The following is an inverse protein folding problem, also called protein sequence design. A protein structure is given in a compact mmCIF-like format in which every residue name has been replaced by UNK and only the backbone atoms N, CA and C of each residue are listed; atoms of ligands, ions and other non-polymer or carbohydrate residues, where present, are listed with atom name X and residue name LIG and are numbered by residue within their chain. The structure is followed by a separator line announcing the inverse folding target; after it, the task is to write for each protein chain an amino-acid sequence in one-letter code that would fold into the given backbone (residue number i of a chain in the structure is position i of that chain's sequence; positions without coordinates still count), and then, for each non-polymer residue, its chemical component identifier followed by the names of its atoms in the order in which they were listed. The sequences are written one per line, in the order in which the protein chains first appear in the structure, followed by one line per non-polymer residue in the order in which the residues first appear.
data_IF_488596766133
#
_entry.id   IF_488596766133
#
_cell.length_a   1.000
_cell.length_b   1.000
_cell.length_c   1.000
_cell.angle_alpha   90.00
_cell.angle_beta   90.00
_cell.angle_gamma   90.00
#
_symmetry.space_group_name_H-M   'P 1'
#
loop_
_entity.id
_entity.type
_entity.pdbx_description
1 polymer ?
#
# COMPACT_ATOMS: atom_id res chain seq x y z
N UNK A 1 -12.44 1.08 0.62
CA UNK A 1 -10.87 1.63 0.17
C UNK A 1 -10.74 2.84 0.97
N UNK A 2 -10.93 4.14 1.05
CA UNK A 2 -10.87 5.58 1.69
C UNK A 2 -11.04 5.21 3.40
N UNK A 3 -12.01 4.70 3.71
CA UNK A 3 -11.92 4.54 5.41
C UNK A 3 -10.96 3.39 6.02
N UNK A 4 -10.40 2.39 5.26
CA UNK A 4 -9.31 1.68 5.81
C UNK A 4 -8.26 1.18 5.49
N UNK A 5 -8.43 1.10 3.97
CA UNK A 5 -7.09 0.47 3.55
C UNK A 5 -5.63 2.14 3.34
N UNK A 6 -6.41 3.01 2.93
CA UNK A 6 -5.64 4.08 3.57
C UNK A 6 -4.98 4.29 4.74
N UNK A 7 -6.36 3.92 5.51
CA UNK A 7 -5.16 4.61 6.93
C UNK A 7 -4.34 3.57 7.30
N UNK A 8 -4.86 2.28 7.34
CA UNK A 8 -3.97 1.20 7.44
C UNK A 8 -2.59 1.70 6.89
N UNK A 9 -2.33 2.01 5.80
CA UNK A 9 -0.91 1.84 5.28
C UNK A 9 -0.54 3.76 6.27
N UNK A 10 -1.17 4.44 6.48
CA UNK A 10 -0.85 5.53 7.26
C UNK A 10 -0.41 5.43 8.80
N UNK A 11 -1.28 4.38 9.46
CA UNK A 11 -0.42 3.52 10.48
C UNK A 11 0.52 3.08 10.19
N UNK A 12 1.10 1.97 9.40
CA UNK A 12 2.26 1.42 9.60
C UNK A 12 3.43 2.54 8.70
N UNK A 13 2.99 3.67 8.35
CA UNK A 13 4.28 4.43 8.02
C UNK A 13 4.45 5.51 9.23
N UNK A 14 3.01 5.25 10.37
CA UNK A 14 3.38 6.24 11.40
C UNK A 14 3.66 5.43 12.70
N UNK A 15 3.80 4.26 12.52
CA UNK A 15 4.39 3.58 13.18
C UNK A 15 5.78 2.80 13.21
N UNK A 16 6.24 2.62 11.77
CA UNK A 16 7.34 2.47 11.09
C UNK A 16 8.73 3.76 10.77
N UNK A 17 8.03 4.50 10.53
CA UNK A 17 8.92 5.96 10.01
C UNK A 17 8.86 6.96 10.13
N UNK A 18 7.85 7.61 11.60
CA UNK A 18 8.34 8.82 11.81
C UNK A 18 9.68 9.71 11.37
N UNK A 19 9.71 10.90 11.38
CA UNK A 19 10.33 11.74 11.14
C UNK A 19 11.32 11.43 10.14
N UNK A 20 10.68 10.99 9.23
CA UNK A 20 11.72 10.43 7.65
C UNK A 20 11.22 11.30 6.90
N UNK A 21 12.30 11.97 6.13
CA UNK A 21 12.35 13.78 5.76
C UNK A 21 11.19 13.38 3.76
N UNK A 22 12.01 12.12 3.47
CA UNK A 22 11.08 11.75 2.32
C UNK A 22 9.49 12.00 2.15
N UNK A 23 8.74 11.23 3.65
CA UNK A 23 7.42 11.58 3.79
C UNK A 23 6.66 12.80 3.94
N UNK A 24 8.07 13.36 4.35
CA UNK A 24 7.51 15.15 4.43
C UNK A 24 7.26 15.49 2.90
N UNK A 25 8.22 15.55 1.78
CA UNK A 25 7.86 15.53 0.89
C UNK A 25 7.18 15.16 -0.08
N UNK A 26 7.08 13.82 -0.07
CA UNK A 26 6.06 13.03 -1.08
C UNK A 26 4.48 13.31 -0.27
N UNK A 27 4.27 13.56 1.09
CA UNK A 27 3.18 13.47 1.31
C UNK A 27 2.86 15.43 0.69
N UNK A 28 3.84 16.40 1.14
CA UNK A 28 3.31 17.48 0.57
C UNK A 28 2.70 17.66 -1.15
N UNK A 29 3.84 17.08 -1.82
CA UNK A 29 3.37 17.19 -3.31
C UNK A 29 2.17 16.36 -3.15
N UNK A 30 1.44 15.19 -2.01
CA UNK A 30 0.55 14.51 -2.57
C UNK A 30 -0.86 15.52 -2.57
N UNK A 31 -0.56 16.61 -1.83
CA UNK A 31 -1.35 17.03 -0.87
C UNK A 31 -1.79 18.09 -2.01
N UNK A 32 -0.77 18.69 -3.14
CA UNK A 32 -1.57 19.40 -3.83
C UNK A 32 -1.83 19.39 -4.85
N UNK A 33 -1.10 17.91 -5.63
CA UNK A 33 -1.37 16.91 -6.39
C UNK A 33 -2.98 16.53 -6.61
N UNK A 34 -3.44 15.59 -5.45
CA UNK A 34 -4.85 15.76 -5.27
C UNK A 34 -5.44 16.72 -5.60
N UNK A 35 -5.38 17.47 -4.80
CA UNK A 35 -6.48 19.18 -4.99
C UNK A 35 -6.03 19.63 -6.48
N UNK A 36 -5.32 19.99 -7.24
CA UNK A 36 -5.58 20.42 -8.76
C UNK A 36 -5.84 19.19 -9.55
N UNK A 37 -5.68 17.84 -9.32
CA UNK A 37 -6.73 16.80 -9.96
C UNK A 37 -8.14 16.89 -9.73
N UNK A 38 -8.49 17.00 -8.18
CA UNK A 38 -10.13 17.16 -7.86
C UNK A 38 -10.35 18.65 -8.27
N UNK A 39 -9.54 19.65 -8.64
CA UNK A 39 -10.44 20.82 -9.13
C UNK A 39 -10.99 20.76 -10.42
N UNK A 40 -10.01 19.72 -11.35
CA UNK A 40 -10.24 19.43 -13.02
C UNK A 40 -11.31 18.60 -13.37
N UNK A 41 -11.90 17.73 -12.37
CA UNK A 41 -12.53 16.56 -12.20
C UNK A 41 -13.69 17.01 -12.69
N UNK A 42 -14.55 16.79 -13.21
CA UNK A 42 -16.03 16.26 -13.49
C UNK A 42 -16.80 14.97 -13.10
N UNK A 43 -16.45 14.39 -12.39
CA UNK A 43 -17.10 12.97 -12.10
C UNK A 43 -16.72 13.39 -10.27
N UNK A 44 -18.43 12.95 -9.75
CA UNK A 44 -18.56 13.27 -8.24
C UNK A 44 -17.99 12.74 -7.56
N UNK A 45 -17.50 11.37 -7.94
CA UNK A 45 -16.95 10.48 -7.15
C UNK A 45 -15.14 10.11 -7.58
N UNK A 46 -15.08 10.45 -8.90
CA UNK A 46 -13.37 10.29 -8.68
C UNK A 46 -12.73 11.80 -8.16
N UNK A 47 -13.73 13.11 -8.50
CA UNK A 47 -12.74 14.24 -7.21
C UNK A 47 -12.97 14.07 -6.06
N UNK A 48 -13.70 13.02 -5.44
CA UNK A 48 -13.71 12.15 -3.94
C UNK A 48 -12.35 11.65 -3.85
N UNK A 49 -12.48 11.06 -4.64
CA UNK A 49 -11.13 10.02 -4.85
C UNK A 49 -10.07 10.82 -4.79
N UNK A 50 -9.40 11.73 -5.52
CA UNK A 50 -7.92 12.50 -5.93
C UNK A 50 -8.00 13.36 -4.46
N UNK A 51 -9.01 13.80 -4.22
CA UNK A 51 -8.65 14.71 -2.55
C UNK A 51 -8.70 14.01 -1.80
N UNK A 52 -8.88 12.54 -1.74
CA UNK A 52 -8.93 11.24 -0.19
C UNK A 52 -7.07 11.33 -0.77
N UNK A 53 -6.02 11.31 -1.65
CA UNK A 53 -5.16 11.86 -1.95
C UNK A 53 -4.00 12.82 -1.61
N UNK A 54 -5.01 13.97 -1.98
CA UNK A 54 -4.98 14.80 -0.77
C UNK A 54 -4.83 15.35 0.53
N UNK A 55 -5.68 14.32 1.00
CA UNK A 55 -5.86 14.22 2.52
C UNK A 55 -5.05 13.40 2.99
N UNK A 56 -4.76 12.48 2.59
CA UNK A 56 -3.70 11.21 2.93
C UNK A 56 -2.55 11.75 2.78
N UNK A 57 -1.98 12.56 1.85
CA UNK A 57 -0.78 13.54 1.49
C UNK A 57 -0.20 14.32 3.06
N UNK A 58 -1.26 15.24 4.04
CA UNK A 58 -1.21 15.51 5.44
C UNK A 58 -0.85 15.03 5.88
N UNK A 59 -1.67 13.24 5.96
CA UNK A 59 -1.29 12.66 7.58
C UNK A 59 0.35 11.72 6.85
N UNK A 60 0.56 11.87 5.95
CA UNK A 60 2.11 11.25 5.48
C UNK A 60 3.13 12.32 5.64
N UNK A 61 2.59 13.47 5.29
CA UNK A 61 3.88 15.00 5.83
C UNK A 61 3.82 14.86 7.20
N UNK A 62 2.36 14.82 7.81
CA UNK A 62 2.59 14.93 9.20
C UNK A 62 4.02 13.86 9.54
N UNK A 63 3.72 12.38 9.48
CA UNK A 63 4.30 11.37 9.71
C UNK A 63 5.53 11.82 9.67
N UNK A 64 5.59 12.39 8.51
CA UNK A 64 7.32 12.57 7.70
C UNK A 64 7.94 13.95 9.00
N UNK A 65 7.46 14.75 9.74
CA UNK A 65 8.31 15.54 10.39
C UNK A 65 8.56 14.86 11.35
N UNK A 66 7.41 13.96 12.55
CA UNK A 66 7.79 12.96 13.15
C UNK A 66 7.58 13.93 14.95
N UNK A 67 7.26 15.07 14.50
CA UNK A 67 7.36 15.42 16.30
C UNK A 67 6.25 14.85 16.94
N UNK A 68 6.24 15.11 17.79
CA UNK A 68 4.96 14.16 18.65
C UNK A 68 3.12 14.79 18.23
N UNK A 69 3.61 16.26 17.79
CA UNK A 69 2.21 16.88 17.78
C UNK A 69 2.02 16.36 16.44
N UNK A 70 2.96 16.52 15.58
CA UNK A 70 3.23 16.68 14.33
C UNK A 70 1.89 14.66 13.78
N UNK A 71 2.46 13.71 14.65
CA UNK A 71 2.25 12.38 14.62
C UNK A 71 0.81 12.29 15.38
N UNK A 72 0.31 12.97 16.23
CA UNK A 72 -0.91 13.45 16.87
C UNK A 72 -1.88 13.93 15.43
N UNK A 73 -1.50 15.08 14.89
CA UNK A 73 -2.16 15.39 14.04
C UNK A 73 -2.27 14.99 13.07
N UNK A 74 -1.54 13.95 12.37
CA UNK A 74 -1.84 12.78 11.13
C UNK A 74 -2.72 11.51 11.80
N UNK A 75 -2.87 11.63 12.90
CA UNK A 75 -3.55 9.98 13.60
C UNK A 75 -4.73 10.74 14.02
N UNK A 76 -5.19 11.98 14.48
CA UNK A 76 -6.73 12.58 14.56
C UNK A 76 -6.99 12.53 13.27
N UNK A 77 -6.28 13.68 12.40
CA UNK A 77 -6.76 13.64 10.73
C UNK A 77 -6.96 12.35 10.33
N UNK A 78 -6.66 10.87 10.36
CA UNK A 78 -6.83 9.97 9.66
C UNK A 78 -8.03 9.52 10.41
N UNK A 79 -8.53 9.71 11.70
CA UNK A 79 -9.75 9.21 12.07
C UNK A 79 -10.68 10.13 11.63
N UNK A 80 -10.61 11.85 12.03
CA UNK A 80 -11.84 12.30 11.49
C UNK A 80 -11.89 12.72 9.84
N UNK A 81 -10.79 12.03 9.32
CA UNK A 81 -11.27 11.98 7.86
C UNK A 81 -11.72 10.78 7.16
N UNK A 82 -11.86 9.59 8.15
CA UNK A 82 -13.08 8.81 7.80
C UNK A 82 -14.27 9.01 8.05
N UNK A 83 -14.58 9.71 8.70
CA UNK A 83 -16.45 10.13 9.30
C UNK A 83 -16.81 11.36 8.30
N UNK A 84 -16.29 12.37 7.89
CA UNK A 84 -16.21 13.26 7.24
C UNK A 84 -16.43 12.52 5.60
N UNK A 85 -15.26 11.91 5.28
CA UNK A 85 -14.76 11.34 3.69
C UNK A 85 -16.06 10.44 3.40
N UNK A 86 -16.73 9.68 4.89
CA UNK A 86 -17.60 8.57 4.08
C UNK A 86 -18.97 9.32 3.99
N UNK A 87 -19.35 10.01 4.89
CA UNK A 87 -20.15 11.88 5.23
C UNK A 87 -20.25 11.85 3.10
N UNK A 88 -19.25 12.39 2.67
CA UNK A 88 -19.18 12.63 1.29
C UNK A 88 -19.68 11.73 0.70
N UNK A 89 -18.95 10.40 0.47
CA UNK A 89 -19.42 9.57 -0.53
C UNK A 89 -20.71 8.87 -0.18
N UNK A 90 -21.29 8.97 1.00
CA UNK A 90 -22.62 8.65 1.13
C UNK A 90 -23.49 9.46 0.56
N UNK A 91 -23.30 10.81 0.57
CA UNK A 91 -23.83 11.74 0.07
C UNK A 91 -24.23 11.94 -1.64
N UNK A 92 -22.81 11.56 -2.04
CA UNK A 92 -22.43 11.44 -3.57
C UNK A 92 -23.03 9.82 -4.13
N UNK A 93 -23.67 9.43 -3.08
CA UNK A 93 -23.78 7.95 -3.03
C UNK A 93 -25.24 7.81 -3.21
N UNK A 94 -25.69 9.02 -2.64
CA UNK A 94 -27.87 8.83 -2.55
C UNK A 94 -27.49 9.65 -4.18
N UNK A 95 -27.04 10.41 -4.39
CA UNK A 95 -27.16 11.63 -5.20
C UNK A 95 -27.09 10.79 -6.67
N UNK A 96 -26.24 9.56 -7.13
CA UNK A 96 -26.25 8.61 -8.05
C UNK A 96 -27.37 7.75 -7.75
N UNK A 97 -27.61 7.27 -6.61
CA UNK A 97 -28.90 6.26 -5.92
C UNK A 97 -30.43 6.91 -6.81
N UNK A 98 -30.41 7.77 -6.53
CA UNK A 98 -31.57 9.20 -6.69
C UNK A 98 -31.89 9.51 -8.40
N UNK A 99 -30.93 10.00 -8.67
CA UNK A 99 -30.36 10.22 -10.34
C UNK A 99 -29.78 9.19 -11.22
N UNK A 100 -28.78 8.62 -11.36
CA UNK A 100 -28.37 7.39 -12.14
C UNK A 100 -27.63 8.49 -12.49
N UNK A 101 -27.16 9.77 -12.16
CA UNK A 101 -25.85 10.88 -12.53
C UNK A 101 -24.98 10.68 -11.46
N UNK A 102 -24.02 10.75 -11.86
CA UNK A 102 -22.19 10.89 -11.80
C UNK A 102 -21.54 12.28 -11.98
N UNK A 103 -21.70 12.94 -13.11
CA UNK A 103 -21.15 14.29 -13.70
C UNK A 103 -21.70 14.98 -13.53
N UNK A 104 -21.00 16.22 -12.91
CA UNK A 104 -21.54 17.52 -12.64
C UNK A 104 -22.01 17.74 -13.23
N UNK A 105 -21.39 17.84 -14.73
CA UNK A 105 -22.18 18.64 -16.12
C UNK A 105 -23.55 18.35 -16.15
N UNK A 106 -23.79 17.32 -15.36
CA UNK A 106 -25.42 16.50 -15.75
C UNK A 106 -26.28 16.59 -14.60
N UNK A 107 -25.39 17.29 -13.39
CA UNK A 107 -26.03 17.52 -12.24
C UNK A 107 -26.80 18.71 -11.97
N UNK A 108 -27.72 19.16 -10.72
CA UNK A 108 -28.25 20.87 -10.27
C UNK A 108 -29.72 20.53 -10.00
N UNK A 109 -29.96 21.77 -9.51
CA UNK A 109 -31.30 22.19 -8.64
C UNK A 109 -31.77 20.84 -7.39
N UNK A 110 -30.82 19.95 -6.83
CA UNK A 110 -31.51 18.50 -6.37
C UNK A 110 -31.99 19.18 -4.66
N UNK A 111 -31.21 20.72 -4.09
CA UNK A 111 -31.78 21.30 -2.90
C UNK A 111 -33.24 21.24 -2.68
N UNK A 112 -33.73 20.89 -3.79
CA UNK A 112 -35.50 21.18 -3.48
C UNK A 112 -35.94 19.99 -3.17
N UNK A 113 -35.97 18.73 -3.89
CA UNK A 113 -35.93 17.78 -3.41
C UNK A 113 -35.14 16.91 -3.10
N UNK A 114 -33.92 17.08 -2.50
CA UNK A 114 -33.43 16.14 -1.75
C UNK A 114 -32.75 17.23 -0.90
N UNK A 115 -33.52 17.86 0.65
CA UNK A 115 -32.52 19.12 1.45
C UNK A 115 -31.78 18.19 2.47
N UNK A 116 -32.18 17.19 2.91
CA UNK A 116 -32.21 16.32 3.97
C UNK A 116 -30.77 15.71 3.56
N UNK A 117 -30.46 15.54 2.63
CA UNK A 117 -29.39 14.81 2.05
C UNK A 117 -28.59 15.65 1.73
N UNK A 118 -28.44 17.21 0.87
CA UNK A 118 -28.25 18.36 0.99
C UNK A 118 -27.69 18.78 2.58
N UNK A 119 -28.55 19.04 3.49
CA UNK A 119 -27.85 19.63 5.04
C UNK A 119 -26.65 18.41 5.10
N UNK A 120 -26.42 16.83 5.45
CA UNK A 120 -25.85 16.03 5.78
C UNK A 120 -24.78 16.36 5.06
N UNK A 121 -25.06 16.26 3.12
CA UNK A 121 -23.53 16.71 3.43
C UNK A 121 -22.86 17.70 3.04
N UNK A 122 -23.45 18.76 3.38
CA UNK A 122 -22.97 20.32 3.78
C UNK A 122 -22.24 20.14 5.13
N UNK A 123 -22.56 19.75 6.19
CA UNK A 123 -21.70 19.15 7.48
C UNK A 123 -20.64 18.18 6.88
N UNK A 124 -20.30 17.57 5.83
CA UNK A 124 -19.11 16.92 5.42
C UNK A 124 -18.59 17.57 4.61
N UNK A 125 -18.87 18.45 4.07
CA UNK A 125 -18.60 19.29 3.41
C UNK A 125 -17.57 20.43 3.83
N UNK A 126 -17.94 20.86 5.63
CA UNK A 126 -17.75 22.65 6.25
C UNK A 126 -16.50 21.45 7.06
N UNK A 127 -17.19 20.12 7.46
CA UNK A 127 -15.93 19.28 8.04
C UNK A 127 -14.58 19.20 7.26
N UNK A 128 -14.68 18.66 6.01
CA UNK A 128 -13.36 18.59 5.25
C UNK A 128 -12.59 19.96 4.74
N UNK A 129 -13.69 20.76 4.93
CA UNK A 129 -12.67 22.36 4.65
C UNK A 129 -11.97 22.64 5.81
N UNK A 130 -12.29 21.71 7.11
CA UNK A 130 -11.84 22.72 8.29
C UNK A 130 -12.40 24.16 8.72
N UNK A 131 -13.49 23.75 8.93
CA UNK A 131 -14.54 25.20 9.03
C UNK A 131 -14.58 24.63 10.77
N UNK A 132 -14.41 25.77 11.06
CA UNK A 132 -14.60 25.90 12.80
C UNK A 132 -15.95 25.56 13.18
N UNK A 133 -15.66 24.70 14.16
CA UNK A 133 -16.52 23.84 14.92
C UNK A 133 -17.16 22.29 14.08
N UNK A 134 -15.65 22.02 13.05
CA UNK A 134 -16.32 20.49 12.54
C UNK A 134 -14.77 20.04 12.83
N UNK A 135 -14.45 18.39 12.69
CA UNK A 135 -13.83 17.88 13.03
C UNK A 135 -12.53 17.86 11.89
N UNK A 136 -12.75 18.42 10.96
CA UNK A 136 -11.46 18.77 10.26
C UNK A 136 -10.85 19.78 10.51
N UNK A 137 -11.31 20.94 11.21
CA UNK A 137 -10.90 21.89 12.12
C UNK A 137 -9.39 21.71 12.91
N UNK A 138 -9.94 20.94 14.10
CA UNK A 138 -9.25 20.73 15.20
C UNK A 138 -8.18 19.34 14.93
N UNK A 139 -8.08 18.60 13.95
CA UNK A 139 -7.54 18.19 13.48
C UNK A 139 -6.25 18.22 12.53
N UNK A 140 -7.06 18.72 11.17
CA UNK A 140 -6.08 19.40 9.97
C UNK A 140 -5.26 20.34 10.48
N UNK A 141 -5.09 21.06 11.15
CA UNK A 141 -4.99 22.04 11.68
C UNK A 141 -3.64 21.84 12.61
N UNK A 142 -4.04 20.63 13.52
CA UNK A 142 -2.78 20.34 14.41
C UNK A 142 -1.51 19.89 13.31
N UNK A 143 -1.76 19.37 12.17
CA UNK A 143 -0.37 19.03 11.41
C UNK A 143 0.42 20.24 10.52
N UNK A 144 -0.76 21.07 10.26
CA UNK A 144 -0.05 22.52 9.96
C UNK A 144 0.92 23.12 11.11
N UNK A 145 0.30 23.30 12.29
CA UNK A 145 0.84 24.17 13.21
C UNK A 145 2.04 23.12 13.63
N UNK A 146 2.40 21.85 13.54
CA UNK A 146 3.21 21.37 13.83
C UNK A 146 4.43 21.68 12.72
N UNK A 147 4.27 21.53 11.18
CA UNK A 147 5.08 21.86 10.56
C UNK A 147 5.51 23.23 10.57
N UNK A 148 4.83 24.25 11.20
CA UNK A 148 5.01 25.61 11.26
C UNK A 148 5.96 25.84 12.99
N UNK A 149 5.66 24.83 13.84
CA UNK A 149 6.59 24.75 15.12
C UNK A 149 8.16 24.22 14.26
N UNK A 150 8.11 22.81 13.39
CA UNK A 150 9.79 22.84 13.13
C UNK A 150 9.72 23.78 11.66
N UNK A 151 9.33 25.30 11.84
CA UNK A 151 9.41 25.98 10.55
C UNK A 151 10.22 25.56 9.34
N UNK A 152 9.12 24.79 9.08
CA UNK A 152 9.40 24.37 7.41
C UNK A 152 8.53 25.13 6.75
N UNK A 153 8.16 26.47 6.37
CA UNK A 153 7.50 27.21 5.39
C UNK A 153 7.37 26.88 4.50
N UNK A 154 7.87 26.31 3.62
CA UNK A 154 7.29 25.68 2.16
C UNK A 154 6.36 24.80 2.46
N UNK A 155 6.21 23.50 3.71
CA UNK A 155 5.52 22.53 3.50
C UNK A 155 4.14 23.55 4.03
N UNK A 156 4.53 24.47 5.25
CA UNK A 156 3.37 25.07 5.57
C UNK A 156 2.48 25.90 4.87
N UNK A 157 3.34 26.65 3.59
CA UNK A 157 2.44 27.07 2.44
C UNK A 157 1.92 26.19 1.60
N UNK A 158 2.59 25.36 1.48
CA UNK A 158 1.90 24.13 0.28
C UNK A 158 0.71 23.06 0.88
N UNK A 159 0.76 23.04 2.73
CA UNK A 159 -0.52 22.49 2.91
C UNK A 159 -1.98 23.78 2.98
N UNK A 160 -1.33 24.53 3.28
CA UNK A 160 -2.03 25.86 3.79
C UNK A 160 -3.33 26.08 1.87
N UNK A 161 -2.21 26.00 0.86
CA UNK A 161 -2.62 26.49 -0.41
C UNK A 161 -3.70 24.76 -0.78
N UNK A 162 -3.09 23.57 -0.37
CA UNK A 162 -4.20 22.54 -0.38
C UNK A 162 -5.18 22.94 0.26
N UNK A 163 -4.99 23.65 1.56
CA UNK A 163 -6.67 23.56 2.19
C UNK A 163 -7.32 24.29 1.51
N UNK A 164 -7.11 25.31 1.01
CA UNK A 164 -7.59 26.38 0.44
C UNK A 164 -8.25 25.57 -1.06
N UNK A 165 -7.37 24.99 -1.65
CA UNK A 165 -8.32 24.38 -3.02
C UNK A 165 -9.11 22.90 -2.77
N UNK A 166 -8.95 22.68 -1.28
CA UNK A 166 -9.88 21.34 -0.59
C UNK A 166 -11.60 22.17 -0.21
N UNK A 167 -11.20 23.09 0.05
CA UNK A 167 -12.52 23.86 0.17
C UNK A 167 -13.04 24.47 -1.15
N UNK A 168 -12.37 24.82 -2.33
CA UNK A 168 -12.35 25.43 -3.65
C UNK A 168 -13.64 24.38 -3.95
N UNK A 169 -12.84 23.17 -4.21
CA UNK A 169 -13.21 21.85 -4.69
C UNK A 169 -14.40 20.97 -4.11
N UNK A 170 -14.22 20.63 -2.79
CA UNK A 170 -15.04 19.66 -2.15
C UNK A 170 -16.21 20.34 -0.94
N UNK A 171 -15.77 21.89 -0.60
CA UNK A 171 -16.63 22.68 -0.04
C UNK A 171 -18.00 23.41 -0.50
N UNK A 172 -17.31 24.00 -1.95
CA UNK A 172 -18.19 24.65 -2.87
C UNK A 172 -18.14 24.26 -3.96
N UNK A 173 -17.48 23.68 -4.92
CA UNK A 173 -17.44 23.60 -6.44
C UNK A 173 -18.53 22.21 -6.44
N UNK A 174 -18.18 21.27 -5.65
CA UNK A 174 -19.46 19.95 -5.69
C UNK A 174 -20.23 20.27 -5.00
N UNK A 175 -20.75 20.97 -4.23
CA UNK A 175 -21.97 20.74 -3.51
C UNK A 175 -22.76 21.98 -4.77
N UNK A 176 -22.27 22.71 -4.74
CA UNK A 176 -22.58 23.93 -6.04
C UNK A 176 -23.10 23.15 -7.27
N UNK A 177 -22.21 22.33 -8.00
CA UNK A 177 -22.90 21.50 -9.29
C UNK A 177 -23.63 20.66 -9.10
N UNK A 178 -23.54 19.76 -7.46
CA UNK A 178 -24.17 19.04 -7.70
C UNK A 178 -26.09 18.83 -6.95
N UNK A 179 -25.84 20.21 -6.60
CA UNK A 179 -27.40 20.67 -5.33
C UNK A 179 -27.86 21.90 -5.86
N UNK A 180 -26.97 23.13 -6.06
CA UNK A 180 -27.60 24.77 -6.18
C UNK A 180 -27.01 24.93 -7.34
N UNK A 181 -26.55 24.49 -8.48
CA UNK A 181 -26.35 24.78 -9.65
C UNK A 181 -27.71 24.93 -10.37
N UNK A 182 -27.36 25.13 -11.87
CA UNK A 182 -28.47 25.41 -12.61
C UNK A 182 -29.29 23.77 -12.97
N UNK A 183 -31.16 23.99 -12.34
CA UNK A 183 -31.78 22.66 -12.65
C UNK A 183 -31.62 22.27 -13.78
N UNK A 184 -31.72 20.75 -13.81
CA UNK A 184 -31.58 19.61 -14.86
C UNK A 184 -32.73 18.75 -15.26
N UNK A 185 -34.33 19.45 -14.40
CA UNK A 185 -35.57 19.22 -14.63
C UNK A 185 -35.10 17.57 -13.67
N UNK A 186 -34.11 17.17 -12.84
CA UNK A 186 -34.15 15.81 -12.68
C UNK A 186 -35.06 15.49 -11.51
N UNK A 187 -36.13 14.32 -11.65
CA UNK A 187 -36.59 13.98 -10.48
C UNK A 187 -36.25 12.76 -9.65
N UNK A 188 -35.00 13.64 -8.90
CA UNK A 188 -34.48 13.00 -7.76
C UNK A 188 -36.09 12.91 -6.72
N UNK A 189 -35.77 12.39 -5.23
CA UNK A 189 -36.28 12.33 -4.26
C UNK A 189 -35.06 11.67 -3.32
N UNK A 190 -35.82 11.87 -2.39
CA UNK A 190 -34.05 11.54 -0.96
C UNK A 190 -33.98 9.94 -0.61
N UNK A 191 -32.86 9.49 -0.30
CA UNK A 191 -32.81 8.05 -0.46
C UNK A 191 -33.55 7.96 0.57
N UNK A 192 -33.30 6.08 0.58
CA UNK A 192 -34.16 5.45 1.72
C UNK A 192 -33.57 5.93 3.08
N UNK A 193 -34.62 5.69 4.22
CA UNK A 193 -34.25 6.71 5.31
C UNK A 193 -32.74 5.77 6.03
N UNK A 194 -32.39 4.40 5.92
CA UNK A 194 -31.25 3.94 6.49
C UNK A 194 -30.19 4.23 5.67
N UNK A 195 -30.18 5.16 4.54
CA UNK A 195 -28.74 5.57 4.10
C UNK A 195 -28.98 7.25 4.94
N UNK A 196 -29.71 7.93 5.08
CA UNK A 196 -30.30 9.53 5.51
C UNK A 196 -29.50 9.03 7.48
N UNK A 197 -30.12 8.01 8.09
CA UNK A 197 -29.89 7.61 9.18
C UNK A 197 -28.07 7.67 9.39
N UNK A 198 -27.54 6.31 8.80
CA UNK A 198 -26.08 6.51 8.17
C UNK A 198 -25.21 7.57 8.30
N UNK A 199 -25.65 8.31 7.27
CA UNK A 199 -24.94 10.02 6.85
C UNK A 199 -25.29 11.06 8.23
N UNK A 200 -26.74 10.71 9.19
CA UNK A 200 -26.73 10.97 10.43
C UNK A 200 -25.63 11.36 11.09
N UNK A 201 -25.71 9.89 11.51
CA UNK A 201 -24.82 9.48 12.24
C UNK A 201 -23.22 9.85 12.41
N UNK A 202 -22.64 10.08 10.85
CA UNK A 202 -21.39 10.25 10.33
C UNK A 202 -21.37 12.27 11.45
N UNK A 203 -22.48 12.66 10.62
CA UNK A 203 -22.63 14.10 10.44
C UNK A 203 -22.36 14.57 12.08
N UNK A 204 -23.67 14.15 12.92
CA UNK A 204 -22.92 14.09 14.33
C UNK A 204 -21.66 13.72 15.01
N UNK A 205 -21.11 12.85 14.76
CA UNK A 205 -19.83 12.97 14.92
C UNK A 205 -18.54 13.95 14.16
N UNK A 206 -19.02 14.29 13.43
CA UNK A 206 -17.82 15.37 12.55
C UNK A 206 -18.63 16.43 13.52
N UNK A 207 -19.54 16.90 13.83
CA UNK A 207 -19.59 18.08 14.70
C UNK A 207 -19.23 17.88 16.26
N UNK A 208 -19.44 16.63 16.80
CA UNK A 208 -19.38 16.42 17.90
C UNK A 208 -17.75 16.18 18.51
N UNK A 209 -17.09 16.00 17.53
CA UNK A 209 -15.21 16.32 17.28
C UNK A 209 -14.66 17.85 16.88
N UNK A 210 -15.34 18.25 16.53
CA UNK A 210 -15.15 19.38 16.11
C UNK A 210 -15.31 20.64 17.53
N UNK A 211 -16.62 20.42 18.15
CA UNK A 211 -16.87 20.97 19.31
C UNK A 211 -16.57 20.53 20.55
N UNK A 212 -16.03 19.38 20.36
CA UNK A 212 -15.81 18.70 21.82
C UNK A 212 -14.22 17.42 21.61
N UNK A 213 -13.37 18.29 21.38
CA UNK A 213 -12.06 17.18 20.49
C UNK A 213 -11.11 16.80 21.71
N UNK A 214 -11.80 16.89 22.93
CA UNK A 214 -10.80 16.42 24.33
C UNK A 214 -11.09 14.81 24.36
N UNK A 215 -12.12 14.27 23.70
CA UNK A 215 -12.13 12.83 23.83
C UNK A 215 -11.70 12.15 22.99
N UNK A 216 -11.35 12.33 21.79
CA UNK A 216 -10.38 12.32 20.34
C UNK A 216 -8.81 12.39 20.71
N UNK A 217 -8.72 13.66 21.24
CA UNK A 217 -7.18 13.75 21.72
C UNK A 217 -6.64 12.82 23.16
N UNK A 218 -7.43 12.48 23.65
CA UNK A 218 -7.22 11.62 25.09
C UNK A 218 -7.07 9.72 24.14
N UNK A 219 -7.12 9.97 23.04
CA UNK A 219 -6.98 8.88 22.17
C UNK A 219 -5.62 8.62 21.38
N UNK A 220 -4.80 9.69 21.51
CA UNK A 220 -4.21 9.69 20.74
C UNK A 220 -2.44 9.34 21.19
N UNK A 221 -1.79 9.09 20.21
CA UNK A 221 -0.20 8.17 20.72
C UNK A 221 0.17 9.59 21.85
N UNK A 222 0.24 10.55 21.90
CA UNK A 222 1.10 11.57 22.44
C UNK A 222 0.60 12.06 23.21
N UNK A 223 0.67 13.18 24.56
CA UNK A 223 -0.07 14.21 25.50
C UNK A 223 -0.76 15.41 24.03
N UNK A 224 -1.54 15.70 24.49
CA UNK A 224 -1.97 16.78 23.35
C UNK A 224 -1.98 18.30 24.22
N UNK A 225 -1.12 19.39 23.59
CA UNK A 225 -1.09 20.41 24.12
C UNK A 225 -1.31 21.48 22.91
N UNK A 226 -2.09 21.45 22.25
CA UNK A 226 -2.48 22.36 20.96
C UNK A 226 -4.43 22.42 21.45
N UNK A 227 -4.37 24.46 21.43
CA UNK A 227 -5.35 24.56 21.40
C UNK A 227 -6.31 25.03 20.19
N UNK A 228 -6.97 24.61 19.07
CA UNK A 228 -7.19 25.05 18.31
C UNK A 228 -8.54 26.18 17.95
N UNK A 229 -9.04 26.24 19.24
CA UNK A 229 -9.97 27.76 18.92
C UNK A 229 -9.07 28.81 19.80
N UNK A 230 -8.50 29.06 19.73
CA UNK A 230 -7.37 30.38 19.78
C UNK A 230 -8.35 31.63 18.69
N UNK A 231 -8.19 32.88 19.37
CA UNK A 231 -8.68 33.88 18.12
C UNK A 231 -7.87 33.87 17.30
N UNK A 232 -6.47 34.39 17.20
CA UNK A 232 -5.75 34.02 15.55
C UNK A 232 -6.41 32.98 14.71
N UNK A 233 -5.91 31.73 15.25
CA UNK A 233 -6.24 30.84 14.34
C UNK A 233 -7.64 30.53 13.61
N UNK A 234 -8.22 30.83 14.61
CA UNK A 234 -10.47 31.11 13.82
C UNK A 234 -9.63 31.87 12.64
N UNK A 235 -9.20 33.47 13.07
CA UNK A 235 -8.93 34.64 12.45
C UNK A 235 -8.27 34.14 11.22
N UNK A 236 -7.56 33.54 11.25
CA UNK A 236 -6.61 32.94 10.05
C UNK A 236 -7.05 31.74 9.03
N UNK A 237 -8.20 31.24 10.11
CA UNK A 237 -8.19 30.12 9.17
C UNK A 237 -10.21 30.67 8.02
N UNK A 238 -10.53 31.41 9.19
CA UNK A 238 -12.06 31.96 8.25
C UNK A 238 -11.56 32.76 7.04
N UNK A 239 -10.38 33.67 7.15
CA UNK A 239 -9.86 34.62 6.31
C UNK A 239 -9.21 33.76 4.71
N UNK A 240 -8.83 32.14 5.57
CA UNK A 240 -8.57 31.43 3.97
C UNK A 240 -9.64 31.13 3.33
N UNK A 241 -11.07 30.72 4.17
CA UNK A 241 -12.51 30.05 3.90
C UNK A 241 -12.91 31.39 3.09
N UNK A 242 -12.96 32.63 3.27
CA UNK A 242 -13.92 33.79 2.65
C UNK A 242 -13.29 34.12 1.61
N UNK A 243 -11.33 34.33 1.33
CA UNK A 243 -10.65 34.54 0.68
C UNK A 243 -10.75 33.66 -0.87
N UNK A 244 -11.35 31.68 -0.65
CA UNK A 244 -11.57 31.08 -1.35
C UNK A 244 -12.90 31.28 -1.38
N UNK A 245 -13.67 31.67 -0.70
CA UNK A 245 -15.45 31.64 -1.36
C UNK A 245 -15.42 32.75 -2.43
N UNK A 246 -15.05 33.76 -1.96
CA UNK A 246 -14.74 35.15 -3.29
C UNK A 246 -14.14 34.63 -4.04
N UNK A 247 -13.26 34.00 -4.18
CA UNK A 247 -12.11 33.50 -5.81
C UNK A 247 -13.20 32.29 -6.49
N UNK A 248 -14.21 31.53 -5.51
CA UNK A 248 -15.00 30.75 -6.37
C UNK A 248 -15.86 31.44 -7.01
N UNK A 249 -16.12 32.82 -6.45
CA UNK A 249 -17.33 33.20 -6.88
C UNK A 249 -17.09 33.82 -8.38
N UNK A 250 -15.95 35.09 -7.83
CA UNK A 250 -15.47 35.56 -8.88
C UNK A 250 -15.05 34.79 -10.93
N UNK A 251 -14.62 33.56 -10.02
CA UNK A 251 -14.05 32.68 -11.05
C UNK A 251 -14.75 31.35 -11.35
N UNK A 252 -16.62 31.36 -11.42
CA UNK A 252 -17.41 30.84 -11.15
C UNK A 252 -17.44 30.15 -12.82
N UNK A 253 -17.50 30.59 -13.62
CA UNK A 253 -17.66 30.52 -15.08
C UNK A 253 -16.40 29.62 -14.76
N UNK A 254 -14.97 29.99 -15.43
CA UNK A 254 -13.95 29.47 -15.33
C UNK A 254 -13.93 28.42 -14.72
N UNK A 255 -14.57 27.93 -13.38
CA UNK A 255 -14.31 26.80 -12.31
C UNK A 255 -15.46 25.85 -12.78
N UNK A 256 -16.01 25.88 -13.88
CA UNK A 256 -17.78 25.27 -14.65
C UNK A 256 -17.38 23.88 -14.91
N UNK A 257 -17.45 23.02 -14.45
CA UNK A 257 -17.59 21.61 -15.44
C UNK A 257 -17.30 21.31 -16.76
N UNK A 258 -16.09 20.80 -17.08
CA UNK A 258 -16.28 20.57 -18.69
C UNK A 258 -16.31 18.55 -18.76
N UNK A 259 -16.85 18.23 -20.24
CA UNK A 259 -17.25 16.89 -20.04
C UNK A 259 -15.99 16.20 -20.58
N UNK A 260 -14.38 16.53 -20.34
CA UNK A 260 -12.97 16.50 -20.85
C UNK A 260 -12.90 15.27 -19.94
N UNK A 261 -11.66 14.56 -20.54
CA UNK A 261 -10.85 13.75 -19.75
C UNK A 261 -9.56 14.54 -19.47
N UNK A 262 -9.26 14.45 -18.05
CA UNK A 262 -8.06 14.94 -17.80
C UNK A 262 -6.59 14.31 -17.62
N UNK A 263 -5.38 14.36 -18.46
CA UNK A 263 -4.60 13.61 -18.41
C UNK A 263 -3.93 13.29 -17.26
N UNK A 264 -3.70 12.58 -16.75
CA UNK A 264 -3.44 11.45 -15.45
C UNK A 264 -2.72 10.39 -15.56
N UNK A 265 -1.99 10.13 -14.74
CA UNK A 265 -1.01 8.82 -14.65
C UNK A 265 -1.60 8.10 -15.19
N UNK A 266 -2.88 7.02 -15.11
CA UNK A 266 -3.83 6.47 -15.81
C UNK A 266 -3.67 6.37 -17.39
N UNK A 267 -3.45 7.33 -18.14
CA UNK A 267 -3.09 7.72 -19.28
C UNK A 267 -1.78 7.26 -20.06
N UNK A 268 -0.53 7.17 -18.68
CA UNK A 268 0.25 5.98 -19.40
C UNK A 268 -0.08 4.46 -19.37
N UNK A 269 -0.44 4.34 -18.40
CA UNK A 269 -1.12 2.59 -18.28
C UNK A 269 -2.18 2.72 -19.65
N UNK A 270 -3.06 3.26 -19.69
CA UNK A 270 -3.67 3.45 -21.20
C UNK A 270 -3.18 2.88 -22.30
N UNK A 271 -2.25 3.64 -22.40
CA UNK A 271 -1.74 4.13 -23.96
C UNK A 271 -0.63 3.68 -23.69
N UNK A 272 0.15 3.59 -22.83
CA UNK A 272 1.44 2.64 -22.65
C UNK A 272 1.59 0.99 -22.42
N UNK A 273 0.25 0.64 -21.73
CA UNK A 273 0.04 -1.18 -21.88
C UNK A 273 -0.13 -1.36 -22.78
N UNK A 274 -0.29 -0.66 -24.62
CA UNK A 274 0.17 -1.24 -25.73
C UNK A 274 1.56 -1.86 -25.83
N UNK A 275 2.51 -0.68 -25.27
CA UNK A 275 4.13 -0.70 -25.91
C UNK A 275 4.59 -2.04 -24.62
N UNK A 276 3.98 -1.75 -23.35
CA UNK A 276 4.70 -2.69 -22.36
C UNK A 276 4.06 -4.01 -22.91
N UNK A 277 2.38 -4.22 -23.68
CA UNK A 277 2.43 -5.68 -23.68
C UNK A 277 2.76 -6.10 -25.04
N UNK A 278 3.59 -4.92 -26.01
CA UNK A 278 4.78 -5.77 -27.28
C UNK A 278 5.59 -5.91 -26.74
N UNK A 279 6.08 -5.53 -25.84
CA UNK A 279 7.47 -5.57 -25.33
C UNK A 279 7.79 -7.33 -24.32
N UNK A 280 7.02 -7.31 -23.68
CA UNK A 280 6.34 -8.85 -22.73
C UNK A 280 6.11 -9.79 -23.99
N UNK A 281 5.27 -9.11 -24.98
CA UNK A 281 4.90 -10.72 -26.21
C UNK A 281 6.14 -10.49 -26.94
N UNK A 282 6.52 -9.44 -27.51
CA UNK A 282 7.14 -10.28 -28.94
C UNK A 282 9.10 -10.38 -28.00
N UNK A 283 9.61 -9.35 -27.54
CA UNK A 283 11.23 -9.60 -27.52
C UNK A 283 11.31 -10.48 -26.33
N UNK A 284 10.47 -10.02 -25.26
CA UNK A 284 10.92 -10.83 -23.52
C UNK A 284 10.45 -12.31 -23.94
N UNK A 285 9.46 -12.85 -24.72
CA UNK A 285 8.71 -13.59 -25.09
C UNK A 285 9.80 -14.77 -26.25
N UNK A 286 10.40 -14.00 -26.98
CA UNK A 286 11.30 -14.34 -27.93
C UNK A 286 12.48 -14.56 -27.24
N UNK A 287 13.37 -13.92 -26.33
CA UNK A 287 14.25 -14.41 -25.54
C UNK A 287 14.01 -15.66 -24.55
N UNK A 288 12.83 -15.39 -24.28
CA UNK A 288 12.62 -16.65 -22.77
C UNK A 288 12.58 -17.62 -23.84
N UNK A 289 11.58 -17.77 -25.26
CA UNK A 289 11.43 -19.04 -26.23
C UNK A 289 13.33 -19.62 -26.18
N UNK A 290 13.94 -18.23 -26.57
CA UNK A 290 15.36 -18.57 -27.24
C UNK A 290 16.19 -19.32 -25.96
N UNK A 291 16.44 -18.82 -24.85
CA UNK A 291 16.57 -19.61 -23.66
C UNK A 291 16.38 -20.41 -22.96
N UNK A 292 15.03 -21.10 -23.30
CA UNK A 292 14.02 -22.24 -23.12
C UNK A 292 14.89 -23.37 -24.26
N UNK A 293 14.88 -22.65 -24.89
CA UNK A 293 15.24 -23.88 -26.53
C UNK A 293 16.99 -24.01 -26.10
N UNK A 294 17.79 -23.35 -25.82
CA UNK A 294 18.97 -23.53 -25.51
C UNK A 294 19.09 -24.47 -24.24
N UNK A 295 18.05 -24.07 -22.94
CA UNK A 295 17.84 -25.25 -22.18
C UNK A 295 17.79 -26.59 -22.44
N UNK A 296 16.74 -27.19 -23.40
CA UNK A 296 15.80 -27.82 -23.64
C UNK A 296 17.01 -28.71 -24.78
N UNK A 297 18.29 -27.96 -25.47
CA UNK A 297 18.47 -28.48 -26.67
C UNK A 297 19.84 -28.80 -26.44
N UNK A 298 20.40 -28.25 -25.60
CA UNK A 298 21.57 -28.13 -24.98
C UNK A 298 21.97 -28.33 -23.74
N UNK A 299 21.29 -27.88 -22.33
CA UNK A 299 22.13 -27.68 -21.08
C UNK A 299 21.14 -28.94 -20.40
N UNK A 300 20.12 -29.44 -20.98
CA UNK A 300 19.65 -30.56 -19.93
C UNK A 300 19.89 -31.86 -21.10
N UNK A 301 20.14 -31.79 -22.13
CA UNK A 301 21.12 -32.74 -22.42
C UNK A 301 22.50 -33.67 -21.83
N UNK A 302 23.41 -31.98 -21.95
CA UNK A 302 24.69 -32.59 -20.89
C UNK A 302 24.32 -32.77 -20.00
N UNK A 303 23.53 -32.00 -19.69
CA UNK A 303 23.56 -32.49 -17.80
C UNK A 303 22.86 -33.97 -17.61
N UNK A 304 22.24 -34.38 -18.56
CA UNK A 304 21.66 -35.71 -18.58
C UNK A 304 22.83 -36.76 -18.89
N UNK A 305 23.89 -36.62 -19.78
CA UNK A 305 25.25 -37.28 -20.04
C UNK A 305 26.17 -37.14 -18.94
N UNK A 306 26.19 -36.09 -18.56
CA UNK A 306 27.27 -35.59 -17.38
C UNK A 306 26.85 -36.64 -15.86
N UNK A 307 25.73 -36.80 -15.72
CA UNK A 307 24.94 -37.68 -14.85
C UNK A 307 25.18 -39.24 -14.96
N UNK A 308 24.70 -39.10 -16.19
CA UNK A 308 25.04 -40.73 -16.77
C UNK A 308 26.55 -41.06 -16.37
N UNK A 309 27.40 -39.97 -16.46
CA UNK A 309 28.42 -40.41 -17.22
C UNK A 309 29.11 -40.94 -15.39
N UNK A 310 28.76 -39.70 -14.39
CA UNK A 310 28.82 -40.05 -12.86
C UNK A 310 28.27 -41.16 -12.29
N UNK A 311 26.89 -41.99 -12.74
CA UNK A 311 26.52 -43.01 -11.93
C UNK A 311 27.15 -44.36 -13.01
N UNK A 312 27.90 -44.36 -14.09
CA UNK A 312 28.85 -45.03 -14.23
C UNK A 312 29.82 -45.19 -13.64
N UNK A 313 30.99 -44.17 -13.50
CA UNK A 313 31.81 -44.33 -12.67
C UNK A 313 31.82 -44.46 -10.96
N UNK A 314 30.72 -44.17 -10.75
CA UNK A 314 30.20 -44.72 -9.14
C UNK A 314 30.00 -46.17 -9.70
N UNK A 315 29.14 -46.59 -10.52
CA UNK A 315 28.75 -48.38 -10.61
C UNK A 315 29.80 -49.22 -10.67
N UNK A 316 30.68 -48.83 -12.04
CA UNK A 316 31.85 -49.46 -12.82
C UNK A 316 33.13 -49.20 -11.70
N UNK A 317 33.55 -48.02 -11.64
CA UNK A 317 34.72 -48.01 -10.62
C UNK A 317 34.65 -47.96 -9.04
N UNK A 318 33.87 -46.92 -8.51
CA UNK A 318 33.87 -47.40 -7.25
C UNK A 318 33.19 -48.62 -6.52
N UNK A 319 31.97 -49.25 -6.89
CA UNK A 319 31.33 -49.60 -6.37
C UNK A 319 31.96 -51.50 -6.88
N UNK A 320 32.30 -51.41 -8.16
CA UNK A 320 32.96 -52.53 -8.52
C UNK A 320 34.49 -52.71 -7.65
N UNK A 321 35.23 -51.75 -7.21
CA UNK A 321 36.12 -51.74 -6.45
C UNK A 321 35.99 -52.28 -5.16
N UNK A 322 35.24 -51.43 -4.61
CA UNK A 322 34.83 -51.94 -3.36
C UNK A 322 34.20 -53.45 -2.97
N UNK A 323 33.44 -53.71 -4.24
CA UNK A 323 32.66 -54.87 -3.53
C UNK A 323 33.71 -55.78 -4.23
N UNK A 324 34.54 -55.15 -5.08
CA UNK A 324 36.37 -56.80 -5.68
C UNK A 324 37.07 -56.78 -4.67
N UNK A 325 36.93 -56.00 -3.83
CA UNK A 325 37.60 -56.25 -2.64
C UNK A 325 36.99 -56.92 -1.93
N UNK A 326 35.42 -56.23 -1.31
CA UNK A 326 35.45 -57.70 -0.62
C UNK A 326 34.85 -59.25 -1.22
N UNK A 327 34.40 -59.88 -2.42
CA UNK A 327 34.79 -60.15 -2.62
C UNK A 327 36.55 -61.32 -2.90
N UNK A 328 36.99 -60.31 -2.69
CA UNK A 328 38.69 -61.13 -2.64
C UNK A 328 38.77 -61.39 -1.31
N UNK A 329 38.55 -60.96 -0.37
CA UNK A 329 38.16 -60.99 0.89
C UNK A 329 37.60 -62.33 1.20
N UNK A 330 36.68 -62.23 1.01
CA UNK A 330 35.29 -63.83 0.90
C UNK A 330 36.02 -65.15 -0.07
N UNK A 331 36.69 -64.83 -0.94
CA UNK A 331 37.57 -66.45 -1.95
C UNK A 331 38.59 -66.38 -0.94
N UNK A 332 39.00 -65.56 -0.75
CA UNK A 332 40.86 -65.47 0.27
C UNK A 332 40.19 -66.00 1.36
N UNK A 333 39.37 -66.10 2.15
CA UNK A 333 38.38 -66.12 3.65
C UNK A 333 38.33 -67.59 3.51
N UNK A 334 37.60 -67.84 2.09
CA UNK A 334 37.00 -69.28 1.74
C UNK A 334 38.05 -70.56 1.59
N UNK A 335 39.03 -69.81 0.91
CA UNK A 335 40.12 -71.05 0.27
C UNK A 335 41.28 -71.56 1.89
N UNK A 336 41.04 -69.91 2.99
CA UNK A 336 41.72 -70.30 4.13
C UNK A 336 40.69 -71.28 4.94
N UNK A 337 39.40 -71.15 4.81
CA UNK A 337 38.64 -72.34 5.45
C UNK A 337 39.06 -73.47 4.73
N UNK A 338 39.28 -73.97 3.75
CA UNK A 338 39.25 -75.09 3.26
C UNK A 338 40.49 -75.80 4.07
N UNK A 339 41.15 -75.15 4.40
CA UNK A 339 42.95 -75.47 5.34
C UNK A 339 42.14 -75.90 6.86
N UNK A 340 41.16 -75.05 7.39
CA UNK A 340 40.48 -75.87 8.23
C UNK A 340 39.24 -77.27 8.10
N UNK A 341 39.59 -78.28 7.96
CA UNK A 341 39.32 -79.31 8.14
C UNK A 341 38.08 -80.00 8.93
N UNK A 342 38.18 -79.12 10.36
CA UNK A 342 37.47 -79.52 11.28
C UNK A 342 37.84 -80.89 12.22
N UNK A 343 38.48 -81.67 11.74
CA UNK A 343 39.55 -82.58 12.30
C UNK A 343 40.69 -82.09 13.02
N UNK A 344 40.71 -82.60 14.25
CA UNK A 344 41.98 -82.09 15.38
C UNK A 344 43.30 -82.30 14.58
N UNK A 345 43.57 -83.73 14.77
CA UNK A 345 44.66 -84.01 13.85
C UNK A 345 45.33 -83.17 12.88
N UNK A 346 44.53 -83.27 11.58
CA UNK A 346 44.74 -82.39 10.60
C UNK A 346 45.67 -80.47 10.87
N UNK A 347 44.66 -79.76 12.02
CA UNK A 347 44.60 -78.71 12.32
C UNK A 347 46.04 -79.10 13.39
N UNK A 348 46.65 -79.84 13.90
CA UNK A 348 47.80 -79.95 14.75
C UNK A 348 48.88 -80.40 13.75
N UNK A 349 48.67 -80.96 12.66
CA UNK A 349 50.13 -81.49 11.57
C UNK A 349 49.99 -79.98 10.92
N UNK A 350 49.12 -79.32 10.69
CA UNK A 350 49.38 -77.92 10.01
C UNK A 350 50.37 -76.87 10.92
N UNK A 351 49.86 -76.67 12.09
CA UNK A 351 50.63 -75.76 13.63
C UNK A 351 51.80 -76.44 13.56
N UNK A 352 52.11 -77.66 13.15
CA UNK A 352 53.15 -78.29 13.58
C UNK A 352 54.51 -77.90 11.90
N UNK A 353 53.64 -78.00 10.74
CA UNK A 353 54.15 -77.90 9.61
C UNK A 353 54.90 -76.45 9.45
N UNK A 354 53.75 -75.49 10.39
CA UNK A 354 53.55 -74.00 10.35
C UNK A 354 54.96 -73.62 11.42
N UNK A 355 55.16 -74.27 12.20
CA UNK A 355 56.24 -74.12 13.13
C UNK A 355 57.39 -74.39 12.50
N UNK A 356 57.48 -75.43 11.90
CA UNK A 356 59.20 -76.23 11.10
C UNK A 356 59.46 -75.23 9.91
N UNK A 357 58.20 -74.19 9.30
CA UNK A 357 58.81 -73.67 8.20
C UNK A 357 59.35 -72.01 8.68
N UNK A 358 58.57 -71.63 10.39
CA UNK A 358 59.13 -70.75 11.09
C UNK A 358 60.21 -70.81 11.14
N UNK A 359 60.68 -72.19 11.72
CA UNK A 359 62.15 -72.12 12.07
C UNK A 359 63.19 -72.06 11.10
N UNK A 360 62.59 -72.90 9.87
CA UNK A 360 63.38 -72.90 8.60
C UNK A 360 63.90 -71.65 8.13
N UNK A 361 62.78 -70.86 8.16
CA UNK A 361 62.95 -69.70 7.58
C UNK A 361 63.85 -68.39 8.28
N UNK A 362 63.21 -68.41 10.06
CA UNK A 362 64.42 -68.22 10.90
C UNK A 362 65.77 -68.44 10.73
N UNK A 363 65.64 -69.79 10.59
CA UNK A 363 67.27 -70.40 10.06
C UNK A 363 68.65 -69.57 9.18
N UNK A 364 67.54 -69.87 8.03
CA UNK A 364 67.89 -69.09 6.53
C UNK A 364 68.03 -67.19 6.68
N UNK A 365 67.40 -66.71 7.41
CA UNK A 365 67.66 -65.33 7.52
C UNK A 365 68.67 -65.05 8.37
N UNK A 366 68.94 -65.88 9.17
CA UNK A 366 70.15 -65.34 10.50
C UNK A 366 71.35 -66.10 10.28
N UNK A 367 71.40 -66.91 8.97
CA UNK A 367 72.90 -66.76 8.63
C UNK A 367 73.38 -66.01 7.39
#
# INVERSE_FOLDING_TARGET
MSAFTTKTAVYVLARAFPGTELLVWLGTVMALYGVVYAVLENDCRRLLAYHIVSQVGYMVAGVGIGTEMAVNGATSHAFAHILYKGLLFMGAGAVIHATGRRKLTELGGLYRTMPLTVALYMVGAFAISAFPFFSGFVTKSMVVAAAQQDHRALVVLALTMASSGTFLHTGLKLPYYMFFGTDRGLQAREPPRNMLVAMGLAAVLCIAIGVFPQPLYALLPYPVDFEPYTGMHVTESLGVLMFTALGFVMFLKALTPENTISIDTDWFYRKGARYFMWLAEKPVARYEQAVSNVSATVALPLLHETARAGLWVDLTGVDAAVNGVARAILRGGGALRRLQTGIVTHSALAMIAGVIAAIAIFAVVWQ
#
